data_IF_384683633885
#
_entry.id   IF_384683633885
#
_cell.length_a   1.000
_cell.length_b   1.000
_cell.length_c   1.000
_cell.angle_alpha   90.00
_cell.angle_beta   90.00
_cell.angle_gamma   90.00
#
_symmetry.space_group_name_H-M   'P 1'
#
loop_
_entity.id
_entity.type
_entity.pdbx_description
1 polymer ?
#
# COMPACT_ATOMS: atom_id res chain seq x y z
N UNK A 1 2.22 8.00 -17.49
CA UNK A 1 2.53 7.88 -15.99
C UNK A 1 2.83 6.71 -15.65
N UNK A 2 3.91 5.98 -14.96
CA UNK A 2 3.90 4.91 -14.38
C UNK A 2 3.54 4.89 -13.65
N UNK A 3 3.31 3.11 -12.75
CA UNK A 3 2.37 2.32 -11.71
C UNK A 3 3.36 2.62 -10.50
N UNK A 4 3.30 3.15 -9.47
CA UNK A 4 4.08 3.21 -7.94
C UNK A 4 3.45 2.44 -7.49
N UNK A 5 4.15 0.88 -6.48
CA UNK A 5 3.96 0.39 -5.34
C UNK A 5 4.77 1.51 -4.38
N UNK A 6 4.09 1.33 -3.39
CA UNK A 6 4.52 1.56 -1.89
C UNK A 6 5.04 0.37 -1.24
N UNK A 7 6.22 0.15 -1.22
CA UNK A 7 6.13 -0.78 0.15
C UNK A 7 6.60 0.16 1.63
N UNK A 8 5.69 -0.90 2.47
CA UNK A 8 4.87 -0.79 4.02
C UNK A 8 5.42 -2.08 4.65
N UNK A 9 5.83 -1.27 6.01
CA UNK A 9 6.14 -2.64 6.50
C UNK A 9 6.95 -2.33 7.65
N UNK A 10 6.45 -3.02 8.87
CA UNK A 10 7.02 -2.72 10.22
C UNK A 10 8.58 -2.43 10.62
N UNK A 11 9.08 -2.05 11.28
CA UNK A 11 10.47 -2.71 11.53
C UNK A 11 10.88 -3.54 11.66
N UNK A 12 11.73 -4.18 11.03
CA UNK A 12 12.92 -5.44 11.22
C UNK A 12 12.12 -6.48 10.60
N UNK A 13 11.08 -6.08 9.46
CA UNK A 13 10.01 -6.96 9.03
C UNK A 13 10.68 -7.68 7.76
N UNK A 14 11.87 -7.26 6.94
CA UNK A 14 12.90 -7.57 6.08
C UNK A 14 12.40 -6.75 5.12
N UNK A 15 11.81 -5.41 5.22
CA UNK A 15 11.57 -4.26 4.12
C UNK A 15 12.58 -3.96 3.33
N UNK A 16 13.72 -3.54 4.19
CA UNK A 16 14.53 -3.08 3.21
C UNK A 16 15.46 -4.20 2.77
N UNK A 17 15.59 -5.65 2.78
CA UNK A 17 16.27 -6.70 2.33
C UNK A 17 15.05 -6.71 1.15
N UNK A 18 14.23 -6.74 1.05
CA UNK A 18 13.19 -6.87 -0.08
C UNK A 18 13.54 -5.83 -1.14
N UNK A 19 13.44 -4.12 -0.76
CA UNK A 19 13.47 -3.22 -1.61
C UNK A 19 14.85 -3.13 -2.27
N UNK A 20 16.26 -3.55 -1.53
CA UNK A 20 17.50 -3.72 -2.05
C UNK A 20 17.22 -5.03 -2.96
N UNK A 21 16.98 -5.92 -2.81
CA UNK A 21 16.77 -7.46 -3.72
C UNK A 21 16.41 -6.69 -4.93
N UNK A 22 14.76 -5.93 -4.79
CA UNK A 22 14.01 -5.18 -6.41
C UNK A 22 15.04 -4.62 -7.12
N UNK A 23 16.17 -3.27 -6.16
CA UNK A 23 16.76 -2.34 -6.99
C UNK A 23 18.04 -3.12 -7.26
N UNK A 24 18.62 -4.12 -6.73
CA UNK A 24 19.76 -4.86 -7.13
C UNK A 24 19.40 -5.57 -8.54
N UNK A 25 18.36 -6.20 -8.56
CA UNK A 25 17.85 -7.04 -9.94
C UNK A 25 17.80 -6.18 -10.91
N UNK A 26 17.77 -4.74 -10.95
CA UNK A 26 17.13 -3.66 -12.12
C UNK A 26 18.42 -2.65 -11.79
N UNK A 27 19.59 -3.06 -12.56
CA UNK A 27 20.38 -2.31 -13.23
C UNK A 27 21.00 -1.11 -12.53
N UNK A 28 22.06 -0.86 -12.32
CA UNK A 28 22.99 0.42 -12.40
C UNK A 28 22.13 1.44 -12.77
N UNK A 29 21.87 2.36 -11.75
CA UNK A 29 21.15 3.94 -12.30
C UNK A 29 21.26 4.24 -13.53
N UNK A 30 20.79 3.69 -14.98
CA UNK A 30 20.97 4.05 -15.79
C UNK A 30 20.47 5.40 -16.22
N UNK A 31 21.02 6.62 -16.15
CA UNK A 31 20.89 8.16 -16.28
C UNK A 31 19.50 8.72 -16.80
N UNK A 32 18.46 8.44 -16.02
CA UNK A 32 16.96 8.63 -16.61
C UNK A 32 17.32 10.26 -16.16
N UNK A 33 17.43 11.12 -17.58
CA UNK A 33 17.47 12.48 -17.41
C UNK A 33 16.73 13.43 -16.59
N UNK A 34 15.63 12.75 -15.58
CA UNK A 34 14.39 13.24 -14.58
C UNK A 34 14.34 12.45 -13.15
N UNK A 35 15.26 11.86 -12.86
CA UNK A 35 14.87 11.38 -11.20
C UNK A 35 15.47 12.41 -10.34
N UNK A 36 14.74 13.29 -9.75
CA UNK A 36 14.88 14.03 -8.70
C UNK A 36 15.35 13.61 -7.62
N UNK A 37 16.06 13.92 -6.59
CA UNK A 37 16.63 12.88 -5.13
C UNK A 37 15.77 12.83 -4.20
N UNK A 38 14.45 12.12 -4.43
CA UNK A 38 13.36 12.06 -3.58
C UNK A 38 13.16 10.72 -3.31
N UNK A 39 12.12 10.26 -2.30
CA UNK A 39 12.39 8.79 -1.43
C UNK A 39 13.19 7.57 -2.27
N UNK A 40 14.40 6.61 -1.26
CA UNK A 40 13.97 5.64 -2.05
C UNK A 40 13.67 4.75 -3.20
N UNK A 41 13.87 4.84 -4.16
CA UNK A 41 12.77 4.68 -5.42
C UNK A 41 13.64 3.89 -6.14
N UNK A 42 13.01 2.47 -6.63
CA UNK A 42 13.70 1.78 -7.39
C UNK A 42 12.48 1.67 -8.81
N UNK A 43 12.64 1.34 -9.75
CA UNK A 43 12.47 1.43 -11.07
C UNK A 43 13.15 -0.26 -11.43
N UNK A 44 12.23 -1.33 -11.41
CA UNK A 44 12.63 -2.44 -11.64
C UNK A 44 11.80 -3.50 -12.74
N UNK A 45 12.49 -3.52 -14.25
CA UNK A 45 12.18 -4.46 -15.29
C UNK A 45 11.28 -5.40 -14.70
N UNK A 46 9.70 -5.47 -15.20
CA UNK A 46 8.74 -6.77 -14.88
C UNK A 46 9.15 -8.00 -15.81
N UNK A 47 9.72 -8.86 -15.20
CA UNK A 47 10.00 -10.27 -15.84
C UNK A 47 8.88 -10.57 -17.07
N UNK A 48 8.93 -10.83 -17.98
CA UNK A 48 7.67 -11.14 -18.99
C UNK A 48 8.39 -12.23 -20.36
N UNK A 49 8.19 -13.59 -19.74
CA UNK A 49 8.57 -14.98 -20.51
C UNK A 49 8.07 -14.40 -22.15
N UNK A 50 6.98 -13.66 -22.14
CA UNK A 50 6.49 -13.42 -23.74
C UNK A 50 7.20 -12.36 -24.35
N UNK A 51 8.05 -11.61 -23.53
CA UNK A 51 9.20 -10.91 -24.42
C UNK A 51 10.19 -11.68 -24.84
N UNK A 52 10.70 -12.73 -24.30
CA UNK A 52 11.72 -13.73 -24.11
C UNK A 52 11.26 -14.51 -25.40
N UNK A 53 10.54 -15.06 -25.46
CA UNK A 53 9.88 -16.19 -26.59
C UNK A 53 9.47 -15.19 -27.91
N UNK A 54 9.35 -13.86 -27.85
CA UNK A 54 9.61 -12.80 -29.12
C UNK A 54 10.39 -12.37 -29.45
N UNK A 55 11.80 -12.57 -28.35
CA UNK A 55 12.68 -11.90 -28.71
C UNK A 55 13.95 -13.02 -29.68
N UNK A 56 13.24 -14.41 -28.94
CA UNK A 56 14.18 -15.78 -30.00
C UNK A 56 13.72 -15.48 -31.32
N UNK A 57 11.97 -15.06 -31.74
CA UNK A 57 11.81 -15.66 -33.00
C UNK A 57 11.96 -14.11 -33.87
N UNK A 58 12.24 -13.22 -33.41
CA UNK A 58 12.68 -11.54 -34.34
C UNK A 58 13.60 -11.39 -34.40
N UNK A 59 14.34 -11.62 -33.37
CA UNK A 59 16.27 -11.28 -33.19
C UNK A 59 16.50 -9.59 -33.09
N UNK A 60 15.21 -9.07 -32.06
CA UNK A 60 15.76 -7.31 -32.58
C UNK A 60 17.12 -6.85 -31.79
N UNK A 61 17.49 -5.93 -32.67
CA UNK A 61 18.78 -5.87 -31.64
C UNK A 61 18.23 -5.08 -30.29
N UNK A 62 17.60 -4.73 -29.61
CA UNK A 62 17.31 -4.52 -28.15
C UNK A 62 15.69 -5.30 -27.70
N UNK A 63 15.52 -5.23 -26.76
CA UNK A 63 14.49 -6.04 -26.21
C UNK A 63 14.38 -4.70 -25.08
N UNK A 64 12.80 -4.42 -25.17
CA UNK A 64 12.76 -3.39 -23.89
C UNK A 64 11.53 -3.64 -22.68
N UNK A 65 12.32 -4.31 -21.88
CA UNK A 65 10.80 -4.44 -21.17
C UNK A 65 9.83 -3.36 -20.42
N UNK A 66 8.74 -3.73 -19.99
CA UNK A 66 8.17 -2.57 -19.02
C UNK A 66 8.71 -2.67 -17.68
N UNK A 67 8.72 -1.11 -17.37
CA UNK A 67 8.92 -0.96 -15.86
C UNK A 67 7.64 -0.85 -14.64
N UNK A 68 8.24 -0.99 -13.54
CA UNK A 68 7.47 -0.68 -12.10
C UNK A 68 8.21 0.04 -11.87
N UNK A 69 7.51 0.85 -10.68
CA UNK A 69 8.47 1.76 -9.97
C UNK A 69 8.27 1.11 -8.32
N UNK A 70 9.03 0.98 -7.38
CA UNK A 70 8.82 0.79 -6.46
C UNK A 70 9.28 1.81 -5.37
N UNK A 71 8.31 2.47 -4.21
CA UNK A 71 9.02 3.21 -3.16
C UNK A 71 8.88 2.89 -1.78
N UNK A 72 10.55 2.91 -1.27
CA UNK A 72 10.53 2.26 0.20
C UNK A 72 9.91 3.13 0.76
N UNK A 73 8.97 3.20 1.84
CA UNK A 73 7.96 3.70 2.29
C UNK A 73 8.86 3.70 3.63
N UNK A 74 9.25 4.65 4.75
CA UNK A 74 9.99 4.60 6.02
C UNK A 74 8.80 3.72 7.01
N UNK A 75 9.79 3.09 7.88
CA UNK A 75 8.78 2.12 8.65
C UNK A 75 8.00 2.90 9.33
N UNK A 76 6.93 2.16 10.10
CA UNK A 76 6.12 3.26 9.92
C UNK A 76 5.84 2.84 12.38
N UNK A 77 5.75 3.12 12.64
CA UNK A 77 5.87 3.38 14.21
C UNK A 77 3.93 3.47 14.83
N UNK A 78 3.57 2.92 15.52
CA UNK A 78 1.86 3.18 16.30
C UNK A 78 2.14 4.33 16.70
N UNK A 79 0.84 5.19 16.14
CA UNK A 79 0.65 6.73 16.59
C UNK A 79 0.77 7.83 15.41
N UNK A 80 1.51 7.69 14.36
CA UNK A 80 1.54 7.87 12.79
C UNK A 80 0.37 9.06 12.34
N UNK A 81 -0.81 8.71 12.64
CA UNK A 81 -2.13 9.56 12.54
C UNK A 81 -1.93 10.52 14.20
N UNK A 82 -1.61 10.71 14.86
CA UNK A 82 -1.40 11.59 16.34
C UNK A 82 -1.01 12.39 15.87
N UNK A 83 -0.51 13.00 15.27
CA UNK A 83 0.42 14.16 14.29
C UNK A 83 2.25 14.23 14.91
N UNK A 84 3.04 13.38 15.06
CA UNK A 84 4.17 13.52 15.65
C UNK A 84 5.29 14.34 14.45
N UNK A 85 4.79 14.40 13.42
CA UNK A 85 5.48 14.61 12.11
C UNK A 85 5.97 13.82 11.11
N UNK A 86 6.44 12.53 12.09
CA UNK A 86 7.23 11.40 10.94
C UNK A 86 6.23 10.83 10.35
N UNK A 87 5.04 9.97 11.19
CA UNK A 87 3.67 9.13 10.44
C UNK A 87 2.95 10.20 9.43
N UNK A 88 2.57 11.59 9.37
CA UNK A 88 2.08 12.62 8.23
C UNK A 88 3.05 11.90 7.21
N UNK A 89 4.06 12.00 6.81
CA UNK A 89 5.21 11.84 5.84
C UNK A 89 4.90 10.95 5.51
N UNK A 90 4.90 10.18 6.53
CA UNK A 90 4.72 8.50 5.31
C UNK A 90 3.53 8.21 5.38
N UNK A 91 2.59 8.59 5.12
CA UNK A 91 0.77 8.91 5.22
C UNK A 91 0.73 9.52 3.66
N UNK A 92 1.63 10.34 3.42
CA UNK A 92 1.62 11.30 2.81
C UNK A 92 2.52 11.03 1.40
N UNK A 93 3.42 10.21 1.40
CA UNK A 93 3.93 9.17 0.68
C UNK A 93 3.67 7.83 -0.01
N UNK A 94 2.34 7.37 0.86
CA UNK A 94 1.77 6.06 0.85
C UNK A 94 0.54 6.80 -0.62
N UNK A 95 0.37 8.00 -0.13
CA UNK A 95 -0.75 8.61 -0.95
C UNK A 95 -0.22 8.93 -2.43
N UNK A 96 0.90 8.89 -2.88
CA UNK A 96 1.66 9.33 -3.46
C UNK A 96 1.74 8.11 -4.55
N UNK A 97 1.62 6.74 -4.65
CA UNK A 97 1.49 5.54 -4.55
C UNK A 97 0.26 5.11 -5.23
N UNK A 98 0.22 4.41 -5.80
CA UNK A 98 -0.93 3.36 -6.67
C UNK A 98 -1.95 2.21 -6.09
N UNK A 99 -0.64 1.40 -5.33
CA UNK A 99 -1.16 0.59 -4.65
C UNK A 99 0.28 0.15 -3.79
N UNK A 100 -0.20 -0.80 -2.70
CA UNK A 100 0.49 -0.83 -1.31
C UNK A 100 1.01 -2.12 -1.23
N UNK A 101 2.41 -2.56 -1.35
CA UNK A 101 3.22 -4.07 -0.59
C UNK A 101 3.59 -3.70 0.28
N UNK A 102 2.80 -4.73 1.02
CA UNK A 102 2.80 -4.82 2.46
C UNK A 102 3.45 -6.15 3.20
N UNK A 103 4.98 -5.59 3.64
CA UNK A 103 6.10 -6.58 4.04
C UNK A 103 5.53 -6.99 5.65
N UNK A 104 5.10 -8.57 5.44
CA UNK A 104 4.47 -8.74 7.29
C UNK A 104 5.63 -10.20 7.53
N UNK A 105 6.59 -9.83 8.73
CA UNK A 105 7.18 -11.10 8.97
C UNK A 105 5.86 -12.20 9.18
N UNK A 106 7.04 -13.33 8.83
CA UNK A 106 6.16 -14.99 9.29
C UNK A 106 6.88 -15.78 9.58
N UNK A 107 8.25 -15.33 10.24
CA UNK A 107 9.50 -15.91 10.36
C UNK A 107 10.21 -15.61 12.10
N UNK A 108 10.44 -16.62 13.03
CA UNK A 108 10.66 -16.35 14.25
C UNK A 108 12.60 -16.54 13.52
N UNK A 109 13.19 -15.39 14.60
CA UNK A 109 14.41 -15.18 14.19
C UNK A 109 15.24 -14.93 16.01
N UNK A 110 15.76 -15.47 17.08
CA UNK A 110 15.79 -15.04 18.06
C UNK A 110 17.18 -13.46 17.52
N UNK A 111 17.92 -13.63 17.09
CA UNK A 111 18.88 -12.11 16.64
C UNK A 111 17.67 -11.08 16.01
N UNK A 112 16.76 -11.30 15.80
CA UNK A 112 15.89 -9.85 15.27
C UNK A 112 15.01 -9.56 16.71
N UNK A 113 15.19 -8.63 16.80
CA UNK A 113 13.82 -8.16 17.76
C UNK A 113 12.79 -7.45 17.02
N UNK A 114 11.90 -8.11 17.64
CA UNK A 114 10.42 -7.24 16.95
C UNK A 114 9.69 -6.39 17.93
N UNK A 115 9.07 -5.18 17.56
CA UNK A 115 8.96 -4.08 17.94
C UNK A 115 7.86 -4.20 19.21
N UNK A 116 7.01 -5.28 19.38
CA UNK A 116 6.00 -5.60 20.17
C UNK A 116 6.50 -7.06 21.52
N UNK A 117 7.94 -7.40 20.77
CA UNK A 117 9.00 -8.17 21.58
C UNK A 117 8.47 -9.78 21.47
N UNK A 118 7.12 -9.78 20.46
CA UNK A 118 6.65 -11.03 19.63
C UNK A 118 6.30 -11.17 18.66
N UNK A 119 6.40 -11.67 17.40
CA UNK A 119 6.14 -12.22 15.83
C UNK A 119 4.89 -12.13 16.37
N UNK A 120 3.85 -11.82 15.22
CA UNK A 120 2.55 -11.41 15.39
C UNK A 120 2.00 -10.87 14.06
N UNK A 121 1.89 -11.53 12.82
CA UNK A 121 1.61 -11.50 11.21
C UNK A 121 0.10 -10.41 11.56
N UNK A 122 -0.69 -10.68 12.79
CA UNK A 122 -1.93 -10.50 12.34
C UNK A 122 -1.80 -8.67 13.37
N UNK A 123 -1.05 -9.01 14.59
CA UNK A 123 -1.17 -7.11 15.25
C UNK A 123 -0.26 -6.20 14.23
N UNK A 124 0.71 -7.16 13.68
CA UNK A 124 1.71 -6.12 12.55
C UNK A 124 1.18 -5.15 11.40
N UNK A 125 0.27 -6.55 10.97
CA UNK A 125 -1.05 -5.70 9.79
C UNK A 125 -2.26 -5.04 10.52
N UNK A 126 -2.48 -5.05 11.83
CA UNK A 126 -3.51 -4.29 12.44
C UNK A 126 -3.42 -2.89 12.31
N UNK A 127 -1.77 -2.60 13.05
CA UNK A 127 -1.35 -1.74 13.36
C UNK A 127 -1.30 -0.72 11.78
N UNK A 128 -0.88 -1.23 10.79
CA UNK A 128 -0.74 -0.27 9.69
C UNK A 128 -2.18 -0.36 9.71
N UNK A 129 -2.91 -0.94 8.81
CA UNK A 129 -4.51 -0.56 8.56
C UNK A 129 -5.28 -0.07 9.64
N UNK A 130 -5.22 0.11 11.03
CA UNK A 130 -5.64 1.28 11.66
C UNK A 130 -4.85 2.18 11.06
N UNK A 131 -3.76 2.58 11.21
CA UNK A 131 -3.46 3.74 10.84
C UNK A 131 -3.66 4.95 9.50
N UNK A 132 -4.03 3.43 8.83
CA UNK A 132 -4.63 3.78 7.09
C UNK A 132 -6.06 4.40 7.57
N UNK A 133 -6.66 3.72 8.58
CA UNK A 133 -8.21 3.83 8.98
C UNK A 133 -8.54 5.15 9.62
N UNK A 134 -7.48 5.18 10.09
CA UNK A 134 -8.07 6.80 10.98
C UNK A 134 -7.70 7.87 10.19
N UNK A 135 -6.50 7.88 9.19
CA UNK A 135 -6.39 8.87 8.44
C UNK A 135 -7.08 9.12 7.69
N UNK A 136 -7.73 7.93 6.80
CA UNK A 136 -9.16 8.21 5.98
C UNK A 136 -10.24 8.86 6.68
N UNK A 137 -10.32 8.67 8.21
CA UNK A 137 -11.66 8.80 9.05
C UNK A 137 -11.35 10.23 9.00
N UNK A 138 -10.04 10.53 9.54
CA UNK A 138 -9.77 12.10 9.43
C UNK A 138 -10.31 13.01 8.32
N UNK A 139 -9.73 12.28 6.76
CA UNK A 139 -10.05 13.02 5.74
C UNK A 139 -11.60 12.96 5.44
N UNK A 140 -12.27 12.12 5.46
CA UNK A 140 -13.25 11.74 5.54
C UNK A 140 -14.45 12.74 6.51
N UNK A 141 -14.03 13.25 7.52
CA UNK A 141 -14.46 13.99 8.16
C UNK A 141 -14.02 15.63 8.21
N UNK A 142 -13.34 15.82 7.55
CA UNK A 142 -12.86 17.51 7.04
C UNK A 142 -13.60 17.63 5.84
N UNK A 143 -13.81 16.42 4.88
CA UNK A 143 -15.16 16.07 3.49
C UNK A 143 -16.35 16.54 3.92
N UNK A 144 -16.68 15.70 5.42
CA UNK A 144 -18.42 16.17 5.35
C UNK A 144 -19.05 17.10 5.46
N UNK A 145 -17.39 18.20 6.37
CA UNK A 145 -18.21 19.63 6.93
C UNK A 145 -17.69 20.38 5.92
N UNK A 146 -17.17 20.26 4.77
CA UNK A 146 -16.68 21.39 3.18
C UNK A 146 -17.95 20.86 2.85
N UNK A 147 -18.76 19.65 2.59
CA UNK A 147 -19.28 19.48 1.27
C UNK A 147 -20.97 19.62 2.15
N UNK A 148 -21.03 19.73 3.29
CA UNK A 148 -22.27 20.00 3.80
C UNK A 148 -22.82 21.41 3.58
N UNK A 149 -22.11 22.33 3.49
CA UNK A 149 -22.56 23.73 2.88
C UNK A 149 -23.26 23.55 1.59
N UNK A 150 -22.64 23.17 0.93
CA UNK A 150 -22.98 23.06 -0.99
C UNK A 150 -24.12 21.89 -0.92
N UNK A 151 -24.01 20.97 -0.14
CA UNK A 151 -25.42 20.27 0.09
C UNK A 151 -26.98 20.55 0.07
N UNK A 152 -26.27 21.40 1.24
CA UNK A 152 -27.20 22.24 1.68
C UNK A 152 -28.00 23.08 0.84
N UNK A 153 -26.55 24.15 -0.15
CA UNK A 153 -27.30 24.87 -1.12
C UNK A 153 -28.15 24.41 -2.29
N UNK A 154 -27.90 23.04 -2.32
CA UNK A 154 -29.37 22.65 -3.43
C UNK A 154 -28.22 21.60 -4.71
N UNK A 155 -26.68 21.43 -4.38
CA UNK A 155 -25.74 21.16 -5.58
C UNK A 155 -25.96 19.76 -5.15
N UNK A 156 -26.62 18.95 -6.41
CA UNK A 156 -26.65 17.75 -6.69
C UNK A 156 -25.55 16.66 -6.56
N UNK A 157 -24.15 17.24 -7.03
CA UNK A 157 -23.21 16.62 -6.91
C UNK A 157 -22.82 16.51 -5.01
N UNK A 158 -22.96 17.27 -4.36
CA UNK A 158 -22.46 17.09 -3.00
C UNK A 158 -23.37 17.06 -2.02
N UNK A 159 -24.75 16.84 -2.44
CA UNK A 159 -25.59 16.14 -1.71
C UNK A 159 -25.47 14.07 -2.01
N UNK A 160 -24.69 13.70 -3.52
CA UNK A 160 -24.61 12.82 -3.48
C UNK A 160 -22.90 12.39 -2.68
N UNK A 161 -22.30 13.09 -3.08
CA UNK A 161 -20.77 12.79 -2.46
C UNK A 161 -21.39 12.53 -0.56
N UNK A 162 -21.92 13.60 -0.18
CA UNK A 162 -22.49 13.62 1.36
C UNK A 162 -22.91 12.19 1.80
N UNK A 163 -23.66 11.69 0.82
CA UNK A 163 -24.39 10.45 0.88
C UNK A 163 -23.17 9.05 1.01
N UNK A 164 -21.85 9.32 0.19
CA UNK A 164 -21.04 8.34 0.01
C UNK A 164 -20.08 8.68 0.99
N UNK A 165 -19.54 9.91 1.98
CA UNK A 165 -19.16 9.83 2.75
C UNK A 165 -20.06 9.28 4.59
N UNK A 166 -21.35 9.59 4.81
CA UNK A 166 -21.94 9.27 5.33
C UNK A 166 -22.24 8.10 5.41
N UNK A 167 -21.59 7.06 4.37
CA UNK A 167 -21.67 5.62 4.15
C UNK A 167 -20.47 5.17 4.19
N UNK A 168 -19.29 5.63 4.42
CA UNK A 168 -17.94 5.77 4.43
C UNK A 168 -17.73 5.73 5.99
N UNK A 169 -18.12 6.59 6.58
CA UNK A 169 -17.52 6.88 7.97
C UNK A 169 -17.86 6.16 9.17
N UNK A 170 -18.94 5.26 9.13
CA UNK A 170 -18.72 4.20 10.22
C UNK A 170 -18.05 3.19 9.87
N UNK A 171 -18.00 3.01 8.50
CA UNK A 171 -16.59 1.49 8.24
C UNK A 171 -15.51 2.02 8.54
N UNK A 172 -14.71 3.13 8.32
CA UNK A 172 -13.51 3.70 9.26
C UNK A 172 -13.69 3.77 10.59
N UNK A 173 -14.89 3.93 10.95
CA UNK A 173 -14.64 4.12 12.87
C UNK A 173 -14.39 3.18 13.35
N UNK A 174 -14.58 1.98 12.60
CA UNK A 174 -15.11 0.39 13.36
C UNK A 174 -13.52 -0.08 12.84
N UNK A 175 -12.80 0.98 12.29
CA UNK A 175 -11.46 0.12 11.80
C UNK A 175 -11.12 -0.38 10.31
N UNK A 176 -11.96 -0.66 9.89
CA UNK A 176 -11.98 -1.41 8.90
C UNK A 176 -11.95 -0.39 7.27
N UNK A 177 -11.19 -1.49 6.29
CA UNK A 177 -10.35 -0.66 5.41
C UNK A 177 -11.89 -0.34 4.18
N UNK A 178 -11.80 0.53 3.64
CA UNK A 178 -12.68 0.94 2.50
C UNK A 178 -12.73 0.16 1.32
N UNK A 179 -11.57 -0.71 1.01
CA UNK A 179 -11.37 -1.69 -0.07
C UNK A 179 -12.46 -2.75 0.32
N UNK A 180 -12.89 -3.11 1.82
CA UNK A 180 -13.92 -4.56 1.71
C UNK A 180 -14.88 -3.57 2.09
N UNK A 181 -15.56 -2.58 1.77
CA UNK A 181 -16.62 -2.41 1.75
C UNK A 181 -17.03 -2.19 -0.09
N UNK A 182 -18.70 -2.70 0.05
CA UNK A 182 -18.82 -2.55 -1.06
C UNK A 182 -19.57 -1.21 -1.40
N UNK A 183 -18.74 -0.39 -2.38
CA UNK A 183 -19.23 0.48 -3.25
C UNK A 183 -19.52 0.79 -4.50
N UNK A 184 -20.11 1.20 -4.89
CA UNK A 184 -20.68 0.92 -6.82
C UNK A 184 -19.56 2.24 -7.18
N UNK A 185 -19.45 2.25 -9.03
CA UNK A 185 -18.56 2.69 -9.47
C UNK A 185 -18.74 4.38 -9.51
N UNK A 186 -19.80 4.56 -9.12
CA UNK A 186 -20.58 6.20 -9.26
C UNK A 186 -20.15 6.59 -8.03
N UNK A 187 -19.51 5.51 -6.63
CA UNK A 187 -19.33 6.26 -5.51
C UNK A 187 -18.10 6.29 -5.61
N UNK A 188 -17.40 5.37 -5.63
CA UNK A 188 -16.03 5.54 -6.01
C UNK A 188 -15.49 6.97 -6.82
N UNK A 189 -16.32 7.03 -8.02
CA UNK A 189 -16.12 8.20 -8.32
C UNK A 189 -16.50 9.47 -7.99
N UNK A 190 -17.18 9.49 -7.15
CA UNK A 190 -17.24 10.29 -6.04
C UNK A 190 -16.69 11.07 -5.15
N UNK A 191 -15.59 10.12 -4.67
CA UNK A 191 -14.64 10.48 -3.50
C UNK A 191 -12.79 10.18 -3.73
N UNK A 192 -13.32 10.04 -5.30
CA UNK A 192 -11.48 9.48 -6.08
C UNK A 192 -10.37 10.45 -5.63
N UNK A 193 -11.52 11.74 -5.94
CA UNK A 193 -10.12 13.37 -5.48
C UNK A 193 -9.54 13.21 -4.24
N UNK A 194 -10.50 12.48 -3.54
CA UNK A 194 -9.68 12.08 -1.93
C UNK A 194 -8.29 11.02 -1.72
N UNK A 195 -7.91 10.92 -2.75
CA UNK A 195 -6.71 9.44 -2.96
C UNK A 195 -7.06 8.71 -1.34
N UNK A 196 -8.02 8.27 -1.57
CA UNK A 196 -8.17 7.29 0.09
C UNK A 196 -7.37 6.05 -0.27
N UNK A 197 -6.82 6.15 1.31
CA UNK A 197 -5.14 5.19 1.53
C UNK A 197 -6.17 3.86 1.35
N UNK A 198 -6.80 3.36 2.35
CA UNK A 198 -7.51 2.43 2.65
C UNK A 198 -8.09 1.48 1.33
N UNK A 199 -8.51 2.11 0.13
CA UNK A 199 -9.01 1.66 -0.88
C UNK A 199 -7.91 1.36 -2.15
N UNK A 200 -7.12 1.66 -1.95
CA UNK A 200 -5.68 1.42 -2.87
C UNK A 200 -5.46 -0.50 -2.87
N UNK A 201 -5.26 -0.85 -3.80
CA UNK A 201 -5.12 -2.04 -3.83
C UNK A 201 -3.88 -2.75 -2.91
N UNK A 202 -4.14 -3.79 -2.33
CA UNK A 202 -2.91 -3.99 -1.13
C UNK A 202 -2.21 -5.37 -1.39
N UNK A 203 -1.19 -6.00 -1.66
CA UNK A 203 -0.70 -7.11 -1.53
C UNK A 203 0.07 -7.41 -0.53
N UNK A 204 0.16 -8.68 0.06
CA UNK A 204 0.42 -8.92 1.53
C UNK A 204 2.15 -9.52 1.03
N UNK A 205 2.90 -9.18 1.49
CA UNK A 205 4.49 -9.90 0.96
C UNK A 205 4.81 -10.38 2.64
N UNK A 206 4.71 -11.88 2.66
CA UNK A 206 4.43 -12.80 3.71
C UNK A 206 6.18 -12.97 3.73
N UNK A 207 6.87 -12.79 4.42
CA UNK A 207 8.68 -12.60 4.59
C UNK A 207 8.62 -14.35 5.02
N UNK A 208 8.79 -14.97 4.81
CA UNK A 208 9.23 -16.53 5.84
C UNK A 208 10.99 -17.10 5.18
N UNK A 209 11.57 -17.86 6.24
CA UNK A 209 12.27 -18.39 5.96
C UNK A 209 12.47 -18.88 4.83
N UNK A 210 13.72 -19.84 4.69
CA UNK A 210 13.81 -20.62 3.51
C UNK A 210 12.86 -21.66 3.13
N UNK A 211 12.75 -21.98 4.24
CA UNK A 211 12.10 -23.63 4.91
C UNK A 211 10.68 -22.92 5.29
N UNK A 212 10.05 -21.95 5.28
CA UNK A 212 9.00 -21.23 5.90
C UNK A 212 7.52 -21.36 4.77
N UNK A 213 7.69 -21.93 4.02
CA UNK A 213 6.89 -21.84 2.22
C UNK A 213 5.45 -22.85 2.77
N UNK A 214 5.81 -23.51 3.59
CA UNK A 214 5.09 -25.33 4.13
C UNK A 214 4.74 -25.28 5.33
N UNK A 215 3.71 -25.26 5.94
CA UNK A 215 3.43 -25.59 7.38
C UNK A 215 3.59 -24.43 8.43
N UNK A 216 3.14 -23.34 7.53
CA UNK A 216 3.74 -21.69 8.24
C UNK A 216 2.40 -21.46 8.70
N UNK A 217 2.19 -21.33 10.48
CA UNK A 217 1.15 -20.80 11.22
C UNK A 217 0.93 -19.14 10.24
N UNK A 218 1.91 -18.60 10.67
CA UNK A 218 1.86 -17.21 10.20
C UNK A 218 1.31 -16.89 8.91
N UNK A 219 2.22 -17.19 7.65
CA UNK A 219 1.60 -17.54 6.63
C UNK A 219 0.11 -18.13 6.19
N UNK A 220 -0.36 -18.89 7.36
CA UNK A 220 -1.95 -19.26 7.01
C UNK A 220 -3.09 -18.20 7.48
N UNK A 221 -2.11 -17.18 8.85
CA UNK A 221 -2.67 -16.75 9.05
C UNK A 221 -2.84 -15.65 8.06
N UNK A 222 -1.88 -14.80 7.66
CA UNK A 222 -2.21 -13.90 6.49
C UNK A 222 -3.02 -13.97 5.28
N UNK A 223 -2.60 -15.39 4.84
CA UNK A 223 -4.30 -15.20 3.53
C UNK A 223 -5.43 -15.67 4.47
N UNK A 224 -5.59 -15.61 5.77
CA UNK A 224 -7.03 -15.66 5.55
C UNK A 224 -7.45 -13.95 6.22
N UNK A 225 -6.33 -13.68 6.69
CA UNK A 225 -6.81 -11.83 6.39
C UNK A 225 -7.23 -11.39 5.34
N UNK A 226 -5.98 -11.72 4.07
CA UNK A 226 -5.77 -11.32 3.00
C UNK A 226 -7.40 -11.56 2.11
N UNK A 227 -7.84 -12.45 2.54
CA UNK A 227 -8.97 -13.13 2.16
C UNK A 227 -10.35 -12.57 2.52
N UNK A 228 -10.45 -11.78 4.21
CA UNK A 228 -11.39 -11.18 4.44
C UNK A 228 -11.56 -10.03 4.18
N UNK A 229 -10.42 -9.25 3.55
CA UNK A 229 -10.17 -7.96 3.16
C UNK A 229 -10.18 -7.17 1.55
N UNK A 230 -10.45 -8.41 0.88
CA UNK A 230 -10.29 -8.06 -0.52
C UNK A 230 -8.63 -7.71 -0.99
N UNK A 231 -7.79 -8.44 -0.25
CA UNK A 231 -6.36 -8.26 -0.72
C UNK A 231 -5.95 -9.59 -1.20
N UNK A 232 -4.42 -9.41 -1.49
CA UNK A 232 -3.52 -10.73 -2.28
C UNK A 232 -2.42 -11.32 -1.88
#
# INVERSE_FOLDING_TARGET
MGFKCGIVGLPNVGKSTLFNALTKAGIEAANFPFCTIEPNTGVVPVPDLRLDKLAEIVKPQRVIPTTMEFVDIAGLVEGASKGEGLGNKFLANIRETDAIGHVVRCFDDENIVHVAGRVSPKDDIDVINTELALADLETTEKALHRVAKRAKGGDAEAKYEMKVLEKIKPHLDEGLLLRSLELTKEELAAISYMNMLTLKPTMYIANVNEDGFENNPYLDQVKEIAAGENAT
#
